data_IF_764689099508
#
_entry.id   IF_764689099508
#
_cell.length_a   1.000
_cell.length_b   1.000
_cell.length_c   1.000
_cell.angle_alpha   90.00
_cell.angle_beta   90.00
_cell.angle_gamma   90.00
#
_symmetry.space_group_name_H-M   'P 1'
#
loop_
_entity.id
_entity.type
_entity.pdbx_description
1 polymer ?
#
# COMPACT_ATOMS: atom_id res chain seq x y z
N UNK A 1 35.09 -8.54 11.41
CA UNK A 1 34.32 -9.18 10.36
C UNK A 1 33.04 -8.90 10.02
N UNK A 2 32.49 -7.79 10.52
CA UNK A 2 30.81 -7.45 11.04
C UNK A 2 29.86 -7.47 9.54
N UNK A 3 29.40 -8.30 9.10
CA UNK A 3 29.07 -7.83 7.81
C UNK A 3 28.10 -7.22 7.89
N UNK A 4 28.13 -5.84 6.51
CA UNK A 4 27.52 -5.12 6.04
C UNK A 4 26.06 -5.33 5.71
N UNK A 5 25.61 -5.60 6.40
CA UNK A 5 23.76 -5.57 5.80
C UNK A 5 23.44 -4.40 5.26
N UNK A 6 23.77 -4.18 3.88
CA UNK A 6 22.95 -2.96 3.42
C UNK A 6 21.76 -3.09 3.56
N UNK A 7 20.87 -2.74 4.54
CA UNK A 7 19.52 -2.18 4.21
C UNK A 7 19.32 -1.26 3.49
N UNK A 8 18.87 -1.39 2.04
CA UNK A 8 18.61 -0.32 1.24
C UNK A 8 17.32 0.63 2.25
N UNK A 9 17.87 1.89 2.30
CA UNK A 9 17.24 3.00 2.94
C UNK A 9 16.34 2.79 1.39
N UNK A 10 15.37 2.60 1.44
CA UNK A 10 14.11 2.79 0.27
C UNK A 10 13.52 4.50 1.13
N UNK A 11 13.86 5.37 0.49
CA UNK A 11 13.78 7.38 0.43
C UNK A 11 11.84 6.95 1.01
N UNK A 12 12.22 7.59 1.96
CA UNK A 12 10.63 8.17 2.26
C UNK A 12 10.15 9.02 1.20
N UNK A 13 10.22 8.33 -0.16
CA UNK A 13 9.21 9.03 -1.26
C UNK A 13 7.66 9.34 -0.96
N UNK A 14 7.37 10.00 -0.52
CA UNK A 14 6.03 10.09 -0.58
C UNK A 14 5.67 10.56 -2.25
N UNK A 15 6.25 9.74 -2.85
CA UNK A 15 5.32 9.10 -4.08
C UNK A 15 3.82 8.45 -3.98
N UNK A 16 2.69 9.17 -4.38
CA UNK A 16 1.28 8.89 -4.59
C UNK A 16 1.52 7.66 -5.62
N UNK A 17 1.68 6.18 -4.32
CA UNK A 17 1.31 5.04 -5.07
C UNK A 17 -0.08 5.49 -5.75
N UNK A 18 0.14 4.98 -7.02
CA UNK A 18 -1.21 5.20 -7.84
C UNK A 18 -2.59 3.87 -6.99
N UNK A 19 -2.96 4.00 -6.67
CA UNK A 19 -4.43 3.41 -6.04
C UNK A 19 -4.34 3.66 -4.51
N UNK A 20 -3.71 4.63 -3.64
CA UNK A 20 -3.86 4.48 -2.04
C UNK A 20 -5.07 5.35 -2.09
N UNK A 21 -5.40 4.79 -0.85
CA UNK A 21 -6.67 5.63 -0.22
C UNK A 21 -6.87 6.66 0.81
N UNK A 22 -6.47 7.92 0.77
CA UNK A 22 -6.42 9.05 1.70
C UNK A 22 -7.06 9.06 2.67
N UNK A 23 -7.48 9.42 3.94
CA UNK A 23 -8.77 9.90 4.53
C UNK A 23 -8.18 10.63 5.66
N UNK A 24 -8.81 11.91 5.32
CA UNK A 24 -8.49 13.61 5.99
C UNK A 24 -9.29 13.32 7.41
N UNK A 25 -8.66 13.77 8.57
CA UNK A 25 -9.57 14.22 9.69
C UNK A 25 -9.50 15.19 9.61
N UNK A 26 -10.56 16.33 10.19
CA UNK A 26 -10.61 17.70 10.20
C UNK A 26 -9.69 18.34 11.65
N UNK A 27 -8.89 19.60 11.24
CA UNK A 27 -8.55 19.72 12.41
C UNK A 27 -9.11 19.93 13.87
N UNK A 28 -8.23 19.64 14.93
CA UNK A 28 -8.50 19.06 16.11
C UNK A 28 -7.69 19.73 17.21
N UNK A 29 -7.95 19.91 18.14
CA UNK A 29 -7.72 20.23 19.22
C UNK A 29 -7.22 18.66 20.70
N UNK A 30 -6.39 18.41 20.38
CA UNK A 30 -6.21 16.91 21.86
C UNK A 30 -5.76 18.01 23.27
N UNK A 31 -6.48 17.98 23.92
CA UNK A 31 -5.90 18.61 25.37
C UNK A 31 -6.30 17.06 26.38
N UNK A 32 -5.55 16.78 26.73
CA UNK A 32 -4.86 15.57 27.55
C UNK A 32 -5.83 14.29 27.05
N UNK A 33 -6.40 13.85 26.00
CA UNK A 33 -7.25 13.40 25.48
C UNK A 33 -6.70 13.03 24.24
N UNK A 34 -7.16 11.89 23.42
CA UNK A 34 -7.25 10.97 22.11
C UNK A 34 -8.01 10.82 21.08
N UNK A 35 -7.60 10.86 19.98
CA UNK A 35 -8.85 10.53 18.87
C UNK A 35 -8.20 9.27 18.56
N UNK A 36 -9.24 8.72 18.18
CA UNK A 36 -9.04 7.49 17.44
C UNK A 36 -9.41 7.32 15.75
N UNK A 37 -8.06 6.71 14.81
CA UNK A 37 -8.11 6.82 13.67
C UNK A 37 -9.13 5.84 13.10
N UNK A 38 -9.23 6.01 12.03
CA UNK A 38 -10.08 5.23 11.48
C UNK A 38 -8.97 3.96 10.55
N UNK A 39 -9.28 2.65 11.01
CA UNK A 39 -8.50 1.02 10.66
C UNK A 39 -7.96 1.22 9.11
N UNK A 40 -7.12 0.25 8.79
CA UNK A 40 -6.88 0.30 7.68
C UNK A 40 -7.64 -0.75 7.36
N UNK A 41 -7.91 -0.85 5.57
CA UNK A 41 -8.12 -1.99 5.03
C UNK A 41 -7.75 -3.26 5.51
N UNK A 42 -8.47 -4.48 5.65
CA UNK A 42 -8.02 -5.79 6.20
C UNK A 42 -7.18 -6.30 5.56
N UNK A 43 -7.26 -6.26 3.90
CA UNK A 43 -6.42 -6.50 2.96
C UNK A 43 -5.07 -5.58 2.28
N UNK A 44 -4.65 -4.47 3.29
CA UNK A 44 -3.55 -3.65 3.14
C UNK A 44 -2.64 -4.14 3.54
N UNK A 45 -1.27 -3.89 2.32
CA UNK A 45 0.00 -4.33 2.45
C UNK A 45 0.92 -3.04 3.20
N UNK A 46 0.73 -1.64 3.04
CA UNK A 46 1.11 -0.80 3.68
C UNK A 46 0.16 0.37 4.47
N UNK A 47 0.70 1.01 5.24
CA UNK A 47 -0.56 1.60 5.59
C UNK A 47 0.56 3.28 6.15
N UNK A 48 0.23 4.51 6.36
CA UNK A 48 0.62 5.47 6.52
C UNK A 48 0.34 6.57 7.79
N UNK A 49 0.71 7.02 8.53
CA UNK A 49 0.32 8.09 9.49
C UNK A 49 0.82 9.25 9.61
N UNK A 50 -0.01 10.19 8.86
CA UNK A 50 0.78 11.84 9.25
C UNK A 50 -0.07 12.62 10.00
N UNK A 51 0.90 13.29 11.32
CA UNK A 51 0.07 14.25 12.13
C UNK A 51 1.18 14.97 12.06
N UNK A 52 0.52 16.78 12.06
CA UNK A 52 1.24 17.76 11.97
C UNK A 52 0.53 18.32 13.22
N UNK A 53 1.60 18.73 14.24
CA UNK A 53 0.86 19.32 15.40
C UNK A 53 1.85 20.31 16.04
N UNK A 54 0.84 21.08 16.99
CA UNK A 54 2.07 21.80 18.09
C UNK A 54 1.82 22.18 19.50
N UNK A 55 2.15 21.50 20.10
CA UNK A 55 1.52 21.57 21.91
C UNK A 55 2.03 22.46 22.14
N UNK A 56 0.36 23.58 23.25
CA UNK A 56 0.71 25.06 23.54
C UNK A 56 1.06 24.66 24.91
N UNK A 57 1.87 25.84 25.01
CA UNK A 57 2.35 26.38 26.06
C UNK A 57 3.12 25.00 27.30
N UNK A 58 4.21 24.33 26.44
CA UNK A 58 5.59 23.49 26.76
C UNK A 58 6.50 24.11 27.08
N UNK A 59 6.31 23.96 28.68
CA UNK A 59 7.83 24.52 28.92
C UNK A 59 9.08 24.09 28.82
N UNK A 60 10.23 24.81 28.90
CA UNK A 60 11.08 24.51 29.08
C UNK A 60 11.69 24.23 30.29
N UNK A 61 12.20 23.05 30.31
CA UNK A 61 12.35 22.37 31.48
C UNK A 61 13.73 21.47 31.12
N UNK A 62 14.31 21.12 32.44
CA UNK A 62 16.06 19.82 32.55
C UNK A 62 15.22 18.39 32.13
N UNK A 63 15.67 17.92 31.19
CA UNK A 63 15.23 16.37 30.58
C UNK A 63 14.08 16.70 29.66
N UNK A 64 13.19 16.30 30.15
CA UNK A 64 11.98 15.83 29.05
C UNK A 64 10.80 16.88 29.49
N UNK A 65 10.27 17.18 28.69
CA UNK A 65 8.66 17.97 29.12
C UNK A 65 7.72 17.40 29.30
N UNK A 66 7.40 17.39 30.75
CA UNK A 66 5.62 16.82 30.80
C UNK A 66 5.04 16.58 29.68
N UNK A 67 4.55 17.64 29.33
CA UNK A 67 3.43 17.62 27.85
C UNK A 67 4.28 16.48 26.41
N UNK A 68 3.82 16.04 25.70
CA UNK A 68 4.23 14.58 24.46
C UNK A 68 3.13 15.01 23.99
N UNK A 69 2.89 13.95 22.74
CA UNK A 69 1.79 13.70 21.96
C UNK A 69 2.40 12.54 21.07
N UNK A 70 1.51 11.44 20.73
CA UNK A 70 1.81 10.04 20.31
C UNK A 70 1.23 9.92 19.35
N UNK A 71 1.80 8.56 17.86
CA UNK A 71 1.09 7.77 17.51
C UNK A 71 1.11 6.16 17.99
N UNK A 72 -0.24 5.85 18.69
CA UNK A 72 -0.23 4.90 18.71
C UNK A 72 -0.62 3.82 18.00
N UNK A 73 -0.21 2.92 17.78
CA UNK A 73 0.25 1.95 16.45
C UNK A 73 -0.59 0.49 16.83
N UNK A 74 -1.36 0.58 18.58
CA UNK A 74 -1.85 -1.17 18.87
C UNK A 74 -0.47 -1.69 19.57
N UNK A 75 -1.14 -3.17 19.68
CA UNK A 75 -0.31 -3.89 20.24
C UNK A 75 0.68 -3.24 21.39
N UNK A 76 0.87 -2.35 21.66
CA UNK A 76 2.07 -2.08 22.80
C UNK A 76 2.71 -0.96 22.18
N UNK A 77 2.62 -0.87 20.86
CA UNK A 77 3.34 -0.19 20.14
C UNK A 77 2.83 1.08 20.24
N UNK A 78 3.82 2.52 19.87
CA UNK A 78 3.85 3.53 20.19
C UNK A 78 5.03 4.76 19.65
N UNK A 79 4.66 5.79 19.02
CA UNK A 79 5.79 6.73 18.53
C UNK A 79 5.68 7.91 19.37
N UNK A 80 6.33 8.52 20.52
CA UNK A 80 6.25 9.77 20.92
C UNK A 80 6.65 10.77 20.29
N UNK A 81 6.27 12.24 20.61
CA UNK A 81 7.36 13.40 20.02
C UNK A 81 7.44 14.14 21.34
N UNK A 82 7.98 14.48 21.96
CA UNK A 82 8.70 15.17 22.80
C UNK A 82 9.61 16.03 22.96
N UNK A 83 9.71 17.25 23.61
CA UNK A 83 10.55 18.21 23.99
C UNK A 83 11.47 17.56 24.74
N UNK A 84 12.71 17.53 24.46
CA UNK A 84 13.70 17.10 25.64
C UNK A 84 15.09 18.50 25.86
N UNK A 85 15.77 18.72 27.12
CA UNK A 85 16.45 19.42 27.43
C UNK A 85 17.83 19.18 28.06
N UNK A 86 18.75 17.92 27.71
CA UNK A 86 20.24 17.26 28.46
C UNK A 86 21.03 18.66 29.59
N UNK A 87 20.92 20.01 28.77
CA UNK A 87 21.83 21.11 29.33
C UNK A 87 21.48 22.31 29.64
N UNK A 88 20.25 21.74 30.43
CA UNK A 88 18.78 23.15 30.79
C UNK A 88 19.76 24.23 31.36
N UNK A 89 19.65 25.07 31.44
CA UNK A 89 20.51 26.28 31.96
C UNK A 89 22.20 26.66 31.93
N UNK A 90 22.75 25.93 31.33
CA UNK A 90 23.62 25.55 30.86
C UNK A 90 24.77 26.58 29.72
N UNK A 91 26.15 26.80 29.51
CA UNK A 91 26.09 27.93 28.66
C UNK A 91 26.06 27.13 27.19
N UNK A 92 25.72 25.80 27.04
CA UNK A 92 25.26 24.75 26.16
C UNK A 92 23.61 24.45 25.94
N UNK A 93 23.13 25.60 26.43
CA UNK A 93 21.36 24.82 26.77
C UNK A 93 21.47 24.91 25.33
N UNK A 94 20.83 23.27 24.74
CA UNK A 94 19.93 22.88 23.92
C UNK A 94 18.59 22.33 23.80
N UNK A 95 17.50 22.79 23.72
CA UNK A 95 16.53 21.80 23.51
C UNK A 95 16.22 21.03 22.39
N UNK A 96 15.70 19.67 22.39
CA UNK A 96 15.66 19.01 21.31
C UNK A 96 14.73 18.64 21.07
N UNK A 97 14.20 17.83 20.12
CA UNK A 97 12.65 17.23 19.57
C UNK A 97 13.28 15.68 20.10
N UNK A 98 12.98 14.81 20.94
CA UNK A 98 13.21 13.53 21.36
C UNK A 98 12.24 13.07 20.62
N UNK A 99 12.52 11.91 19.63
CA UNK A 99 11.20 11.15 19.19
C UNK A 99 11.54 9.19 19.43
N UNK A 100 10.29 8.83 20.16
CA UNK A 100 11.29 7.56 20.79
C UNK A 100 9.55 6.04 20.21
N UNK A 101 9.95 5.57 19.84
CA UNK A 101 9.30 4.16 19.59
C UNK A 101 9.41 3.21 20.75
N UNK A 102 8.09 2.94 21.22
CA UNK A 102 8.11 2.09 22.76
C UNK A 102 7.46 0.97 22.49
N UNK A 103 7.53 -0.17 22.91
CA UNK A 103 6.61 -1.73 23.04
C UNK A 103 6.73 -1.70 24.77
N UNK A 104 5.21 -1.44 25.06
CA UNK A 104 4.83 -1.23 26.74
C UNK A 104 5.60 0.07 27.05
N UNK A 105 6.91 -0.37 28.08
CA UNK A 105 7.37 0.81 28.35
C UNK A 105 8.84 0.79 28.44
N UNK A 106 9.13 -0.44 27.09
CA UNK A 106 10.30 -0.60 26.81
C UNK A 106 11.17 0.64 25.15
N UNK A 107 11.78 0.67 25.27
CA UNK A 107 12.30 1.37 24.23
C UNK A 107 12.91 0.43 23.45
N UNK A 108 12.64 1.01 22.34
CA UNK A 108 12.71 -0.12 20.31
C UNK A 108 14.00 0.94 19.96
N UNK A 109 13.50 1.96 19.57
CA UNK A 109 13.97 3.32 18.88
C UNK A 109 14.35 4.70 19.69
N UNK A 110 15.19 5.30 19.63
CA UNK A 110 15.26 6.70 19.64
C UNK A 110 16.25 7.41 19.11
N UNK A 111 15.66 8.61 19.13
CA UNK A 111 16.32 9.77 18.22
C UNK A 111 16.29 10.94 18.85
N UNK A 112 17.45 12.02 19.31
CA UNK A 112 17.38 13.32 19.59
C UNK A 112 17.54 14.41 18.25
N UNK A 113 16.97 15.30 18.30
CA UNK A 113 16.34 16.54 16.71
C UNK A 113 17.09 17.19 17.34
N UNK A 114 17.85 18.11 17.13
CA UNK A 114 18.04 19.62 16.83
C UNK A 114 18.08 20.25 15.76
N UNK A 115 17.84 19.69 14.33
CA UNK A 115 17.62 20.10 13.00
C UNK A 115 16.80 19.53 12.47
N UNK A 116 15.46 20.28 11.76
CA UNK A 116 14.39 19.54 10.88
C UNK A 116 13.16 19.90 11.75
N UNK A 117 13.65 19.60 13.40
CA UNK A 117 12.87 19.99 14.28
C UNK A 117 12.51 20.83 14.87
N UNK A 118 11.43 21.60 15.37
CA UNK A 118 10.80 22.73 16.43
C UNK A 118 10.07 22.25 17.63
N UNK A 119 11.69 21.93 19.01
CA UNK A 119 10.87 22.14 20.11
C UNK A 119 10.13 22.82 20.72
N UNK A 120 10.00 24.27 20.36
CA UNK A 120 9.46 24.88 21.13
C UNK A 120 7.77 25.09 21.03
N UNK A 121 7.17 25.38 22.43
CA UNK A 121 5.73 25.62 22.20
C UNK A 121 5.17 26.52 21.17
N UNK A 122 3.80 26.14 20.75
CA UNK A 122 3.44 26.48 19.94
C UNK A 122 4.24 26.11 18.24
N UNK A 123 5.24 25.55 18.13
CA UNK A 123 5.60 24.95 16.98
C UNK A 123 5.30 24.29 16.25
N UNK A 124 5.26 23.87 15.34
CA UNK A 124 4.55 22.73 14.19
C UNK A 124 5.46 21.62 13.93
N UNK A 125 5.45 20.64 14.34
CA UNK A 125 6.24 19.43 13.45
C UNK A 125 5.47 18.32 12.85
N UNK A 126 5.96 17.75 11.96
CA UNK A 126 5.13 16.54 11.37
C UNK A 126 5.80 15.78 11.82
N UNK A 127 4.73 14.04 12.37
CA UNK A 127 5.23 13.41 12.46
C UNK A 127 4.28 12.12 11.57
N UNK A 128 5.36 11.26 10.60
CA UNK A 128 5.18 10.05 9.92
C UNK A 128 5.51 8.96 10.62
N UNK A 129 3.98 7.69 10.31
CA UNK A 129 4.94 6.59 10.65
C UNK A 129 4.25 5.48 9.31
N UNK A 130 4.69 4.98 9.11
CA UNK A 130 4.43 4.35 7.90
C UNK A 130 4.51 2.92 8.25
N UNK A 131 3.66 1.52 8.06
CA UNK A 131 4.08 0.39 8.42
C UNK A 131 3.79 -0.36 7.15
N UNK A 132 4.66 -1.56 6.87
CA UNK A 132 4.16 -2.73 5.83
C UNK A 132 3.40 -3.85 6.78
N UNK A 133 2.96 -4.82 6.04
CA UNK A 133 2.83 -5.83 6.42
C UNK A 133 3.52 -7.48 6.90
N UNK A 134 4.88 -6.85 6.53
CA UNK A 134 5.84 -7.23 6.88
C UNK A 134 6.72 -6.99 8.52
N UNK A 135 5.70 -5.99 9.20
CA UNK A 135 5.82 -5.58 9.79
C UNK A 135 7.34 -4.79 10.65
N UNK A 136 7.44 -3.86 9.43
CA UNK A 136 8.43 -2.96 9.21
C UNK A 136 7.63 -1.36 9.62
N UNK A 137 8.09 -0.83 10.47
CA UNK A 137 7.73 0.52 10.86
C UNK A 137 9.03 1.57 10.69
N UNK A 138 8.62 2.48 9.71
CA UNK A 138 9.55 3.63 9.64
C UNK A 138 9.07 5.02 10.10
N UNK A 139 9.73 5.83 10.49
CA UNK A 139 9.34 7.25 11.08
C UNK A 139 10.00 8.06 10.37
N UNK A 140 9.44 9.26 9.95
CA UNK A 140 10.01 10.47 10.05
C UNK A 140 9.08 11.86 10.33
N UNK A 141 9.78 12.57 10.20
CA UNK A 141 9.26 13.22 10.76
C UNK A 141 10.23 15.25 10.27
N UNK A 142 8.98 16.71 10.90
CA UNK A 142 10.01 17.32 10.81
C UNK A 142 9.15 18.72 10.72
N UNK A 143 10.09 19.99 10.74
CA UNK A 143 8.90 20.97 10.27
C UNK A 143 8.43 21.56 8.87
N UNK A 144 9.26 21.30 8.57
CA UNK A 144 9.42 21.50 6.48
C UNK A 144 9.33 20.37 5.53
N UNK A 145 9.91 20.23 5.75
CA UNK A 145 10.26 18.56 5.11
C UNK A 145 10.20 17.33 5.70
N UNK A 146 10.15 16.25 5.88
CA UNK A 146 9.92 15.31 6.94
C UNK A 146 11.13 14.87 6.53
N UNK A 147 12.46 14.25 7.48
CA UNK A 147 13.33 13.66 7.12
C UNK A 147 13.10 12.61 7.92
N UNK A 148 14.04 10.99 7.33
CA UNK A 148 13.80 10.18 8.11
C UNK A 148 14.69 9.89 9.83
N UNK A 149 13.44 9.28 10.58
CA UNK A 149 14.14 9.48 11.99
C UNK A 149 15.08 8.36 12.10
N UNK A 150 14.17 7.10 12.02
CA UNK A 150 14.37 5.73 12.16
C UNK A 150 13.45 4.66 11.26
N UNK A 151 13.81 3.10 10.92
CA UNK A 151 13.28 2.28 10.74
C UNK A 151 13.65 1.23 11.56
N UNK A 152 12.91 0.22 11.70
CA UNK A 152 13.00 -0.59 12.65
C UNK A 152 11.45 -1.86 12.08
N UNK A 153 12.18 -3.68 12.35
CA UNK A 153 11.77 -4.19 11.76
C UNK A 153 11.04 -4.99 13.33
N UNK A 154 9.99 -4.93 13.96
CA UNK A 154 9.15 -5.62 14.95
C UNK A 154 8.66 -6.87 14.55
N UNK A 155 8.46 -7.45 13.71
CA UNK A 155 8.66 -8.96 12.83
C UNK A 155 6.59 -9.26 13.32
N UNK A 156 6.08 -8.12 13.57
CA UNK A 156 4.49 -8.01 13.75
C UNK A 156 4.00 -7.25 12.76
N UNK A 157 2.68 -7.74 12.15
CA UNK A 157 1.83 -7.14 11.40
C UNK A 157 0.96 -5.95 12.02
N UNK A 158 1.10 -4.97 12.16
CA UNK A 158 0.31 -3.82 13.03
C UNK A 158 -1.11 -3.08 12.24
N UNK A 159 -1.28 -3.82 10.79
CA UNK A 159 -1.63 -2.79 9.91
C UNK A 159 -3.61 -3.37 10.17
N UNK A 160 -3.63 -4.56 11.25
CA UNK A 160 -4.96 -4.85 11.56
C UNK A 160 -5.29 -3.78 13.09
N UNK A 161 -4.49 -3.14 13.87
CA UNK A 161 -4.88 -2.76 15.24
C UNK A 161 -5.53 -1.82 14.62
N UNK A 162 -5.79 -0.89 15.76
CA UNK A 162 -6.95 0.39 15.72
C UNK A 162 -5.93 1.18 15.94
N UNK A 163 -5.30 2.60 15.59
CA UNK A 163 -4.59 3.74 15.57
C UNK A 163 -5.27 4.44 16.50
N UNK A 164 -4.63 5.32 17.09
CA UNK A 164 -4.48 6.48 17.97
C UNK A 164 -3.53 7.64 17.70
N UNK A 165 -4.37 8.84 17.63
CA UNK A 165 -3.35 9.94 18.35
C UNK A 165 -3.83 10.45 19.44
N UNK A 166 -2.93 10.89 20.23
CA UNK A 166 -3.10 11.08 22.07
C UNK A 166 -1.83 12.02 22.39
N UNK A 167 -2.47 13.25 23.26
CA UNK A 167 -1.75 14.11 23.74
C UNK A 167 -1.93 13.73 25.12
N UNK A 168 -0.76 14.66 25.65
CA UNK A 168 -0.77 14.46 26.96
C UNK A 168 0.40 16.26 27.18
N UNK A 169 -1.07 17.25 27.50
CA UNK A 169 -0.98 18.44 27.02
C UNK A 169 -2.05 18.69 26.69
N UNK A 170 -1.76 20.19 25.56
CA UNK A 170 -3.18 20.64 24.61
C UNK A 170 -2.35 20.38 23.26
N UNK A 171 -2.69 19.64 22.17
CA UNK A 171 -2.18 19.65 21.07
C UNK A 171 -3.09 19.86 19.74
N UNK A 172 -2.63 21.57 19.47
CA UNK A 172 -3.06 21.77 17.88
C UNK A 172 -2.91 20.81 16.80
N UNK A 173 -4.07 20.14 15.94
CA UNK A 173 -3.31 19.43 15.00
C UNK A 173 -3.99 20.45 13.89
N UNK A 174 -2.91 20.47 13.11
CA UNK A 174 -3.57 21.42 11.10
C UNK A 174 -3.20 20.73 10.43
N UNK A 175 -3.10 18.99 10.49
CA UNK A 175 -3.28 18.38 9.69
C UNK A 175 -2.94 16.37 9.85
N UNK A 176 -3.98 16.02 9.38
CA UNK A 176 -3.95 14.79 10.18
C UNK A 176 -4.81 13.63 8.76
N UNK A 177 -4.02 12.86 8.75
CA UNK A 177 -4.06 11.73 7.89
C UNK A 177 -4.26 10.29 8.08
N UNK A 178 -4.67 9.18 7.32
CA UNK A 178 -4.57 7.83 7.12
C UNK A 178 -3.65 7.62 5.89
N UNK A 179 -3.21 6.92 5.76
CA UNK A 179 -3.49 6.31 3.75
C UNK A 179 -3.40 4.88 4.06
N UNK A 180 -3.74 4.08 2.95
CA UNK A 180 -3.32 2.87 2.58
C UNK A 180 -3.42 2.83 1.20
N UNK A 181 -2.27 1.24 0.93
CA UNK A 181 -2.99 1.01 -0.15
C UNK A 181 -4.24 0.48 -0.20
N UNK A 182 -4.86 0.72 -1.54
CA UNK A 182 -6.15 -0.17 -1.95
C UNK A 182 -5.41 -1.66 -2.20
N UNK A 183 -5.96 -2.59 -1.41
CA UNK A 183 -5.43 -4.31 -1.36
C UNK A 183 -5.70 -4.38 -3.15
N UNK A 184 -5.01 -5.24 -3.57
CA UNK A 184 -6.02 -5.18 -5.33
C UNK A 184 -6.97 -5.90 -5.57
N UNK A 185 -7.02 -6.89 -4.51
CA UNK A 185 -8.16 -7.71 -4.05
C UNK A 185 -9.39 -7.01 -4.64
N UNK A 186 -9.61 -5.99 -3.28
CA UNK A 186 -10.61 -4.97 -3.47
C UNK A 186 -11.00 -3.87 -4.67
N UNK A 187 -9.91 -3.81 -5.64
CA UNK A 187 -10.31 -2.96 -6.31
C UNK A 187 -10.50 -3.65 -7.14
N UNK A 188 -10.44 -5.25 -7.70
CA UNK A 188 -10.32 -5.97 -8.46
C UNK A 188 -11.40 -7.53 -8.32
N UNK A 189 -11.94 -7.70 -6.88
CA UNK A 189 -12.73 -8.24 -6.92
C UNK A 189 -14.27 -7.99 -7.88
N UNK A 190 -14.72 -9.23 -8.44
CA UNK A 190 -16.13 -9.25 -8.92
C UNK A 190 -17.11 -10.28 -8.17
N UNK A 191 -18.38 -10.31 -9.05
CA UNK A 191 -19.12 -11.38 -7.88
C UNK A 191 -19.24 -12.76 -8.71
N UNK A 192 -18.02 -12.79 -9.53
CA UNK A 192 -17.55 -14.07 -9.90
C UNK A 192 -16.55 -15.19 -8.69
N UNK A 193 -17.20 -16.52 -8.73
CA UNK A 193 -17.03 -16.92 -7.92
C UNK A 193 -16.20 -18.46 -8.97
N UNK A 194 -16.08 -19.46 -8.36
CA UNK A 194 -15.15 -20.71 -8.98
C UNK A 194 -16.40 -21.14 -9.68
N UNK A 195 -17.71 -21.32 -8.46
CA UNK A 195 -18.81 -22.15 -8.97
C UNK A 195 -19.85 -21.27 -9.74
N UNK A 196 -19.87 -20.27 -9.58
CA UNK A 196 -20.91 -19.53 -10.83
C UNK A 196 -20.22 -19.98 -12.20
N UNK A 197 -18.71 -19.29 -12.12
CA UNK A 197 -18.32 -19.32 -13.47
C UNK A 197 -18.23 -20.80 -13.99
N UNK A 198 -17.92 -21.79 -13.47
CA UNK A 198 -18.35 -22.99 -13.88
C UNK A 198 -19.82 -23.33 -14.41
N UNK A 199 -20.66 -22.74 -13.62
CA UNK A 199 -21.55 -23.17 -14.06
C UNK A 199 -22.38 -21.98 -15.23
N UNK A 200 -21.86 -20.49 -15.00
CA UNK A 200 -22.04 -20.07 -16.44
C UNK A 200 -21.34 -20.70 -17.84
N UNK A 201 -20.20 -20.95 -17.79
CA UNK A 201 -19.45 -21.50 -18.95
C UNK A 201 -19.92 -22.91 -19.65
N UNK A 202 -20.54 -23.59 -18.24
CA UNK A 202 -21.07 -25.31 -19.11
C UNK A 202 -22.79 -24.23 -19.73
N UNK A 203 -23.17 -23.43 -19.49
CA UNK A 203 -24.34 -22.97 -20.21
C UNK A 203 -23.87 -22.62 -21.72
N UNK A 204 -23.08 -21.45 -21.20
CA UNK A 204 -22.62 -20.67 -23.02
C UNK A 204 -22.39 -21.58 -24.25
N UNK A 205 -23.14 -20.39 -25.04
CA UNK A 205 -22.59 -21.16 -26.56
C UNK A 205 -22.01 -19.80 -27.28
N UNK A 206 -21.32 -18.94 -26.58
CA UNK A 206 -20.29 -18.14 -26.96
C UNK A 206 -18.82 -18.58 -27.17
N UNK A 207 -18.43 -18.53 -28.38
CA UNK A 207 -17.16 -18.92 -28.60
C UNK A 207 -16.21 -18.39 -27.91
N UNK A 208 -16.23 -16.95 -27.26
CA UNK A 208 -15.48 -16.11 -26.70
C UNK A 208 -15.02 -17.18 -25.86
N UNK A 209 -16.60 -17.44 -24.55
CA UNK A 209 -16.41 -17.17 -23.65
C UNK A 209 -15.87 -18.91 -22.63
N UNK A 210 -15.01 -19.03 -22.00
CA UNK A 210 -14.62 -20.22 -21.76
C UNK A 210 -13.15 -20.20 -20.37
N UNK A 211 -13.03 -21.27 -20.49
CA UNK A 211 -11.65 -21.65 -19.37
C UNK A 211 -10.72 -21.67 -20.16
N UNK A 212 -9.33 -20.39 -20.28
CA UNK A 212 -8.20 -20.89 -20.77
C UNK A 212 -7.07 -20.96 -19.88
N UNK A 213 -5.70 -21.45 -20.59
CA UNK A 213 -5.07 -22.26 -19.51
C UNK A 213 -3.62 -21.71 -20.29
N UNK A 214 -2.46 -21.25 -19.43
CA UNK A 214 -1.47 -20.89 -19.99
C UNK A 214 -0.76 -22.01 -21.08
N UNK A 215 -0.80 -21.29 -22.45
CA UNK A 215 -0.52 -22.51 -23.38
C UNK A 215 0.98 -21.98 -23.44
N UNK A 216 1.14 -21.40 -23.96
CA UNK A 216 3.01 -20.49 -23.94
C UNK A 216 3.64 -19.22 -23.94
N UNK A 217 4.73 -18.73 -24.17
CA UNK A 217 5.18 -17.00 -24.37
C UNK A 217 6.26 -17.14 -24.85
N UNK A 218 6.28 -15.86 -25.90
CA UNK A 218 7.52 -15.32 -26.33
C UNK A 218 7.97 -14.00 -25.81
N UNK A 219 8.70 -14.09 -25.30
CA UNK A 219 8.64 -12.53 -24.08
C UNK A 219 10.34 -12.41 -23.90
N UNK A 220 10.90 -11.24 -23.96
CA UNK A 220 12.43 -11.02 -23.66
C UNK A 220 11.77 -10.63 -21.87
N UNK A 221 13.12 -11.56 -20.92
CA UNK A 221 12.69 -11.22 -19.65
C UNK A 221 13.48 -10.07 -19.43
N UNK A 222 14.03 -8.97 -20.22
CA UNK A 222 14.37 -7.84 -19.87
C UNK A 222 13.06 -6.74 -19.40
N UNK A 223 12.52 -7.23 -20.95
CA UNK A 223 11.26 -6.14 -20.88
C UNK A 223 10.14 -6.40 -19.93
N UNK A 224 9.63 -7.81 -19.90
CA UNK A 224 8.54 -8.07 -19.18
C UNK A 224 9.25 -9.78 -18.82
N UNK A 225 8.39 -10.07 -16.98
CA UNK A 225 8.45 -11.38 -16.19
C UNK A 225 7.03 -11.93 -16.50
N UNK A 226 6.90 -12.61 -16.90
CA UNK A 226 5.28 -13.45 -16.84
C UNK A 226 4.79 -13.38 -15.10
N UNK A 227 4.24 -12.83 -14.64
CA UNK A 227 3.90 -12.79 -13.35
C UNK A 227 3.16 -14.52 -13.01
N UNK A 228 2.77 -15.12 -13.77
CA UNK A 228 2.08 -16.51 -13.50
C UNK A 228 1.99 -17.69 -14.90
N UNK A 229 1.75 -18.88 -14.73
CA UNK A 229 1.43 -19.42 -15.74
C UNK A 229 0.05 -19.92 -15.09
N UNK A 230 -0.84 -18.76 -15.79
CA UNK A 230 -2.29 -18.31 -15.68
C UNK A 230 -3.48 -19.61 -15.76
N UNK A 231 -4.46 -19.44 -15.12
CA UNK A 231 -6.07 -20.14 -15.43
C UNK A 231 -6.55 -19.08 -15.61
N UNK A 232 -7.53 -18.88 -16.26
CA UNK A 232 -8.08 -17.45 -16.44
C UNK A 232 -10.07 -18.00 -16.78
N UNK A 233 -10.38 -17.37 -17.00
CA UNK A 233 -12.19 -17.39 -17.40
C UNK A 233 -12.48 -16.13 -18.61
N UNK A 234 -12.89 -16.02 -19.11
CA UNK A 234 -13.28 -15.25 -19.83
C UNK A 234 -15.04 -15.20 -20.19
N UNK A 235 -15.68 -14.00 -20.11
CA UNK A 235 -17.20 -14.44 -19.34
C UNK A 235 -17.93 -12.93 -20.30
N UNK A 236 -18.86 -12.99 -20.69
CA UNK A 236 -19.20 -11.56 -21.69
C UNK A 236 -19.59 -10.72 -20.07
N UNK A 237 -19.24 -9.46 -20.57
CA UNK A 237 -19.72 -8.07 -19.59
C UNK A 237 -21.22 -8.07 -19.46
N UNK A 238 -21.65 -8.97 -19.99
CA UNK A 238 -23.39 -8.37 -20.25
C UNK A 238 -23.60 -6.97 -21.27
N UNK A 239 -22.48 -6.77 -21.86
CA UNK A 239 -22.74 -5.58 -22.97
C UNK A 239 -22.47 -5.96 -24.26
N UNK A 240 -20.87 -5.28 -24.56
CA UNK A 240 -20.29 -5.21 -26.12
C UNK A 240 -19.18 -6.43 -25.68
N UNK A 241 -18.43 -6.34 -24.50
CA UNK A 241 -17.51 -7.24 -24.22
C UNK A 241 -17.54 -8.35 -23.64
N UNK A 242 -15.71 -8.20 -23.45
CA UNK A 242 -15.39 -9.84 -22.29
C UNK A 242 -14.77 -9.11 -20.76
N UNK A 243 -14.92 -9.36 -19.89
CA UNK A 243 -14.00 -9.55 -18.82
C UNK A 243 -13.09 -10.95 -18.52
N UNK A 244 -11.72 -10.81 -18.16
CA UNK A 244 -10.81 -11.25 -18.12
C UNK A 244 -11.03 -11.76 -16.38
N UNK A 245 -11.60 -13.30 -16.24
CA UNK A 245 -11.30 -13.43 -14.22
C UNK A 245 -10.08 -13.90 -13.97
N UNK A 246 -9.40 -14.17 -13.16
CA UNK A 246 -8.26 -14.37 -12.64
C UNK A 246 -9.11 -15.89 -12.08
N UNK A 247 -8.79 -17.35 -12.09
CA UNK A 247 -8.77 -18.55 -11.45
C UNK A 247 -7.52 -18.72 -10.45
N UNK A 248 -6.18 -19.08 -11.49
CA UNK A 248 -5.06 -19.50 -10.46
C UNK A 248 -3.91 -19.71 -11.55
N UNK A 249 -2.87 -19.62 -11.20
CA UNK A 249 -1.70 -19.72 -11.56
C UNK A 249 -0.87 -18.27 -11.57
N UNK A 250 -1.39 -17.65 -10.51
CA UNK A 250 -0.08 -16.30 -10.29
C UNK A 250 0.94 -16.88 -9.65
N UNK A 251 2.21 -16.06 -9.49
CA UNK A 251 3.85 -16.62 -8.42
C UNK A 251 3.74 -15.29 -8.10
N UNK A 252 4.36 -13.93 -9.02
CA UNK A 252 4.12 -12.94 -8.99
C UNK A 252 3.36 -12.17 -8.03
N UNK A 253 3.50 -12.23 -6.91
CA UNK A 253 2.15 -11.23 -5.87
C UNK A 253 1.23 -12.53 -5.58
N UNK A 254 1.00 -13.07 -5.80
CA UNK A 254 0.29 -14.81 -5.47
C UNK A 254 -0.84 -14.40 -4.54
N UNK A 255 0.03 -14.66 -3.53
CA UNK A 255 -0.77 -13.78 -1.84
C UNK A 255 -2.02 -12.43 -2.35
N UNK A 256 -1.91 -11.90 -3.19
CA UNK A 256 -2.87 -10.49 -3.87
C UNK A 256 -3.75 -10.95 -4.39
N UNK A 257 -3.40 -11.92 -5.24
CA UNK A 257 -4.75 -12.60 -6.11
C UNK A 257 -5.08 -13.77 -5.89
N UNK A 258 -7.07 -13.65 -5.91
CA UNK A 258 -7.80 -14.89 -5.33
C UNK A 258 -9.03 -14.80 -6.36
N UNK A 259 -9.08 -16.03 -6.97
CA UNK A 259 -10.09 -16.57 -7.66
C UNK A 259 -11.74 -15.61 -7.87
N UNK A 260 -11.70 -15.39 -8.66
CA UNK A 260 -13.04 -14.34 -9.10
C UNK A 260 -12.45 -12.99 -9.40
N UNK A 261 -11.10 -12.36 -9.12
CA UNK A 261 -10.83 -11.41 -9.43
C UNK A 261 -10.65 -10.87 -11.10
N UNK A 262 -11.29 -9.47 -11.43
CA UNK A 262 -10.85 -9.11 -12.74
C UNK A 262 -9.31 -9.02 -13.28
N UNK A 263 -9.00 -9.66 -13.94
CA UNK A 263 -7.62 -9.49 -14.64
C UNK A 263 -7.40 -8.90 -16.11
N UNK A 264 -8.51 -8.26 -16.74
CA UNK A 264 -8.56 -7.61 -17.68
C UNK A 264 -10.08 -7.49 -18.46
N UNK A 265 -9.74 -7.00 -19.43
CA UNK A 265 -10.97 -7.00 -20.03
C UNK A 265 -10.86 -6.93 -21.95
N UNK A 266 -11.62 -7.34 -22.74
CA UNK A 266 -11.78 -7.52 -24.14
C UNK A 266 -12.83 -6.81 -24.89
N UNK A 267 -12.37 -5.59 -25.58
CA UNK A 267 -13.12 -4.82 -26.26
C UNK A 267 -13.31 -5.26 -27.75
N UNK A 268 -14.23 -5.86 -28.21
CA UNK A 268 -14.18 -6.09 -29.71
C UNK A 268 -13.53 -5.05 -30.50
N UNK A 269 -13.06 -5.05 -31.56
CA UNK A 269 -12.48 -4.08 -32.82
C UNK A 269 -13.87 -4.30 -33.48
N UNK A 270 -14.76 -3.78 -33.94
CA UNK A 270 -15.83 -3.62 -34.41
C UNK A 270 -15.76 -3.94 -35.80
N UNK A 271 -14.95 -4.22 -36.69
CA UNK A 271 -14.67 -4.14 -37.88
C UNK A 271 -13.14 -5.48 -37.75
N UNK A 272 -13.08 -6.15 -37.07
CA UNK A 272 -12.41 -7.37 -37.13
C UNK A 272 -12.76 -8.18 -36.29
N UNK A 273 -12.88 -9.51 -36.93
CA UNK A 273 -13.80 -10.69 -36.00
C UNK A 273 -12.15 -11.39 -35.65
N UNK A 274 -12.43 -11.62 -34.10
CA UNK A 274 -12.00 -12.52 -33.33
C UNK A 274 -10.77 -10.87 -32.90
N UNK A 275 -10.53 -10.27 -32.88
CA UNK A 275 -9.96 -9.53 -32.82
C UNK A 275 -10.31 -8.36 -31.65
N UNK A 276 -9.46 -8.10 -30.73
CA UNK A 276 -9.76 -6.89 -29.32
C UNK A 276 -8.63 -6.19 -28.94
N UNK A 277 -9.18 -4.84 -28.07
CA UNK A 277 -8.48 -4.20 -27.44
C UNK A 277 -8.26 -4.91 -26.04
N UNK A 278 -7.23 -4.86 -25.75
CA UNK A 278 -6.79 -5.42 -24.78
C UNK A 278 -6.58 -4.44 -23.22
N UNK A 279 -7.57 -4.56 -22.24
CA UNK A 279 -7.18 -4.16 -20.63
C UNK A 279 -6.46 -5.15 -20.20
N UNK A 280 -5.12 -4.90 -19.31
CA UNK A 280 -4.84 -5.86 -18.32
C UNK A 280 -4.16 -5.55 -17.30
N UNK A 281 -4.56 -6.24 -16.04
CA UNK A 281 -3.83 -5.97 -14.74
C UNK A 281 -3.39 -6.64 -14.58
N UNK A 282 -1.49 -6.09 -13.92
CA UNK A 282 -0.31 -6.43 -14.27
C UNK A 282 -0.18 -7.10 -12.78
N UNK A 283 0.79 -7.73 -11.87
CA UNK A 283 1.04 -8.25 -10.64
C UNK A 283 0.83 -7.09 -9.68
N UNK A 284 1.05 -6.14 -9.78
CA UNK A 284 0.54 -5.12 -9.02
C UNK A 284 -0.89 -4.60 -8.71
N UNK A 285 -1.60 -5.10 -10.26
CA UNK A 285 -3.31 -4.54 -10.14
C UNK A 285 -3.07 -3.38 -10.83
N UNK A 286 -1.82 -3.24 -11.45
CA UNK A 286 -2.26 -1.45 -12.28
C UNK A 286 -2.13 -1.94 -13.55
N UNK A 287 -3.36 -0.89 -14.06
CA UNK A 287 -4.04 -0.94 -15.29
C UNK A 287 -3.17 -1.01 -16.46
N UNK A 288 -2.98 -1.59 -17.53
CA UNK A 288 -2.03 -1.26 -18.83
C UNK A 288 -3.40 -1.38 -19.89
N UNK A 289 -3.10 -0.42 -21.27
CA UNK A 289 -3.85 -0.24 -21.67
C UNK A 289 -3.85 0.56 -22.97
N UNK A 290 -2.25 1.03 -22.85
CA UNK A 290 -1.23 1.36 -24.37
C UNK A 290 -0.78 0.26 -25.22
N UNK A 291 -0.93 0.45 -26.53
CA UNK A 291 -0.60 -0.70 -27.12
C UNK A 291 -0.37 -2.11 -27.25
N UNK A 292 -1.66 -2.38 -26.44
CA UNK A 292 -1.61 -3.80 -26.12
C UNK A 292 -3.02 -5.02 -26.82
N UNK A 293 -3.20 -5.80 -27.44
CA UNK A 293 -4.24 -6.07 -27.97
C UNK A 293 -4.41 -7.86 -27.95
N UNK A 294 -5.43 -8.29 -28.17
CA UNK A 294 -5.61 -9.94 -27.92
C UNK A 294 -6.29 -10.07 -29.47
N UNK A 295 -6.05 -11.85 -29.98
CA UNK A 295 -7.04 -12.41 -30.89
C UNK A 295 -7.26 -13.72 -30.32
N UNK A 296 -8.20 -14.01 -31.08
CA UNK A 296 -8.70 -15.41 -30.84
C UNK A 296 -8.37 -16.01 -32.21
N UNK A 297 -7.57 -16.88 -31.99
CA UNK A 297 -7.51 -18.45 -33.63
C UNK A 297 -8.33 -19.97 -33.33
N UNK A 298 -8.54 -20.04 -34.12
CA UNK A 298 -9.45 -21.33 -34.38
C UNK A 298 -9.68 -21.36 -33.05
N UNK A 299 -11.01 -20.67 -32.25
CA UNK A 299 -12.03 -20.42 -31.45
C UNK A 299 -11.27 -21.25 -30.31
N UNK A 300 -9.91 -21.24 -30.60
CA UNK A 300 -9.30 -22.15 -29.23
C UNK A 300 -8.06 -21.54 -28.72
N UNK A 301 -7.15 -20.44 -29.32
CA UNK A 301 -5.81 -20.57 -28.68
C UNK A 301 -5.79 -18.60 -28.97
N UNK A 302 -6.29 -18.31 -27.34
CA UNK A 302 -6.08 -16.78 -27.12
C UNK A 302 -4.99 -16.19 -26.67
N UNK A 303 -4.95 -15.11 -27.75
CA UNK A 303 -3.19 -14.44 -27.57
C UNK A 303 -3.29 -13.38 -26.82
N UNK A 304 -2.41 -12.68 -26.40
CA UNK A 304 -2.41 -11.24 -25.75
C UNK A 304 -0.87 -10.79 -26.30
N UNK A 305 -1.06 -9.55 -27.03
CA UNK A 305 0.31 -9.18 -27.25
C UNK A 305 0.52 -7.48 -26.53
N UNK A 306 1.58 -7.48 -26.59
CA UNK A 306 2.30 -6.60 -25.43
C UNK A 306 3.70 -6.01 -26.33
N UNK A 307 3.48 -5.25 -27.36
CA UNK A 307 4.32 -4.81 -28.30
C UNK A 307 5.29 -4.09 -27.72
N UNK A 308 5.35 -3.01 -26.60
CA UNK A 308 6.34 -2.16 -26.18
C UNK A 308 7.06 -3.05 -25.33
N UNK A 309 6.62 -4.27 -24.61
CA UNK A 309 7.26 -5.19 -24.10
C UNK A 309 8.04 -6.64 -24.66
N UNK A 310 7.60 -6.06 -26.24
CA UNK A 310 8.29 -7.15 -26.95
C UNK A 310 8.02 -9.23 -26.36
N UNK A 311 6.62 -8.82 -25.81
CA UNK A 311 5.87 -10.24 -25.44
C UNK A 311 4.63 -10.11 -26.01
N UNK A 312 4.47 -11.53 -25.59
CA UNK A 312 3.70 -12.28 -26.69
C UNK A 312 3.16 -13.83 -25.51
N UNK A 313 2.00 -13.69 -25.21
CA UNK A 313 1.48 -14.98 -23.93
C UNK A 313 0.41 -15.41 -24.96
N UNK A 314 0.03 -16.93 -24.76
CA UNK A 314 -0.87 -17.46 -25.74
C UNK A 314 -1.89 -18.30 -24.64
N UNK A 315 -2.78 -18.84 -24.52
CA UNK A 315 -3.51 -19.48 -23.42
C UNK A 315 -4.53 -20.28 -24.46
N UNK A 316 -4.85 -21.57 -23.99
CA UNK A 316 -5.79 -22.45 -25.04
C UNK A 316 -6.75 -22.77 -24.18
N UNK A 317 -7.79 -22.48 -24.74
CA UNK A 317 -9.33 -22.78 -24.28
C UNK A 317 -9.20 -24.61 -24.06
N UNK A 318 -9.60 -24.81 -22.56
CA UNK A 318 -9.73 -26.02 -22.08
C UNK A 318 -11.03 -26.59 -22.66
N UNK A 319 -11.39 -27.73 -23.10
CA UNK A 319 -12.46 -28.48 -23.23
C UNK A 319 -13.37 -28.42 -22.08
N UNK A 320 -14.77 -28.47 -22.19
CA UNK A 320 -15.78 -28.13 -21.46
C UNK A 320 -15.93 -29.56 -20.96
N UNK A 321 -16.07 -30.14 -19.79
CA UNK A 321 -15.92 -31.33 -18.78
C UNK A 321 -17.71 -31.18 -18.56
#
# INVERSE_FOLDING_TARGET
MRGLSVFVLSLLTALAVSGSRRTYLPEINLCDSSVVLPSWPVKSTRGLIEVRGALKKDRDVAGESSTWWEINLGAGYRVTLRSYNPSFASLVDERLSRVTLYRGDSIIARTDMSKGFAPQANAFNTLIVELDSLGNIAVAGGTRIPEAVFAVNVGRNLLHESPSVKSCGCLDISNLFVESDQSISRKLMTDWTEENLREHIKSSRNPVEGVYEYLDRNNDPHYARLGGRYLIAVVSDGSSGYDIIYIDGARTNESSWTTGMLKGHLEPVKMLVDQFYLVWYDALGEKMTEDIDASIEQNAILTFRFPLYKTVIRFLKRPLK
#
